data_IF_663558775269
#
_entry.id   IF_663558775269
#
_cell.length_a   1.000
_cell.length_b   1.000
_cell.length_c   1.000
_cell.angle_alpha   90.00
_cell.angle_beta   90.00
_cell.angle_gamma   90.00
#
_symmetry.space_group_name_H-M   'P 1'
#
loop_
_entity.id
_entity.type
_entity.pdbx_description
1 polymer ?
#
# COMPACT_ATOMS: atom_id res chain seq x y z
N UNK A 1 46.00 31.86 -9.76
CA UNK A 1 44.85 32.58 -10.81
C UNK A 1 44.00 31.44 -10.42
N UNK A 2 42.88 31.01 -9.93
CA UNK A 2 41.75 30.03 -10.07
C UNK A 2 40.88 30.48 -9.39
N UNK A 3 39.94 31.35 -9.43
CA UNK A 3 38.40 31.33 -8.99
C UNK A 3 37.55 30.51 -9.14
N UNK A 4 37.12 29.82 -7.94
CA UNK A 4 35.93 28.80 -7.76
C UNK A 4 34.75 29.64 -7.60
N UNK A 5 33.81 28.78 -9.11
CA UNK A 5 32.79 28.80 -9.40
C UNK A 5 31.73 28.40 -8.24
N UNK A 6 30.46 29.41 -7.65
CA UNK A 6 29.22 29.08 -7.22
C UNK A 6 28.48 28.18 -7.73
N UNK A 7 28.10 27.03 -7.24
CA UNK A 7 26.83 25.95 -7.67
C UNK A 7 25.74 26.60 -7.55
N UNK A 8 24.81 26.76 -8.27
CA UNK A 8 23.86 27.71 -7.92
C UNK A 8 22.29 26.66 -7.60
N UNK A 9 21.90 27.06 -6.36
CA UNK A 9 20.51 26.30 -5.93
C UNK A 9 19.83 26.50 -6.82
N UNK A 10 18.41 25.37 -7.15
CA UNK A 10 17.94 25.41 -8.17
C UNK A 10 16.33 25.12 -7.44
N UNK A 11 14.94 25.71 -6.99
CA UNK A 11 14.46 25.20 -6.26
C UNK A 11 13.25 24.38 -7.26
N UNK A 12 12.96 23.60 -6.94
CA UNK A 12 11.79 22.37 -7.89
C UNK A 12 10.62 23.11 -7.78
N UNK A 13 10.19 24.01 -8.16
CA UNK A 13 8.83 24.51 -8.79
C UNK A 13 8.45 24.38 -10.34
N UNK A 14 7.49 23.95 -10.64
CA UNK A 14 6.98 23.71 -12.24
C UNK A 14 7.74 22.44 -12.71
N UNK A 15 7.32 21.03 -12.67
CA UNK A 15 6.73 20.23 -13.32
C UNK A 15 5.30 20.27 -13.80
N UNK A 16 4.60 21.37 -13.83
CA UNK A 16 2.91 20.97 -14.47
C UNK A 16 2.64 21.05 -15.74
N UNK A 17 2.18 19.87 -16.45
CA UNK A 17 2.42 19.91 -17.74
C UNK A 17 1.71 20.91 -18.92
N UNK A 18 2.47 21.29 -19.87
CA UNK A 18 1.80 22.51 -20.61
C UNK A 18 0.41 22.39 -21.57
N UNK A 19 -0.44 22.74 -21.03
CA UNK A 19 -1.55 23.46 -22.15
C UNK A 19 -1.04 23.61 -23.65
N UNK A 20 -0.97 22.63 -24.53
CA UNK A 20 -1.32 22.90 -26.08
C UNK A 20 -2.29 23.41 -26.48
N UNK A 21 -2.65 24.75 -26.99
CA UNK A 21 -3.34 24.67 -28.21
C UNK A 21 -3.19 24.42 -29.27
N UNK A 22 -4.17 24.29 -30.23
CA UNK A 22 -4.45 24.83 -31.96
C UNK A 22 -4.42 23.74 -32.35
N UNK A 23 -5.39 22.77 -32.87
CA UNK A 23 -5.45 21.72 -33.93
C UNK A 23 -6.81 21.77 -34.23
N UNK A 24 -7.30 22.35 -35.56
CA UNK A 24 -8.73 22.21 -35.92
C UNK A 24 -8.94 20.51 -36.56
N UNK A 25 -9.56 20.13 -36.15
CA UNK A 25 -10.61 18.78 -36.38
C UNK A 25 -11.39 18.91 -37.10
N UNK A 26 -11.54 18.13 -38.48
CA UNK A 26 -13.26 18.25 -38.78
C UNK A 26 -13.97 17.25 -37.92
N UNK A 27 -15.33 17.57 -38.26
CA UNK A 27 -16.38 16.73 -38.31
C UNK A 27 -16.32 15.42 -38.52
N UNK A 28 -16.37 14.50 -37.73
CA UNK A 28 -16.58 12.59 -37.61
C UNK A 28 -17.20 11.99 -36.81
N UNK A 29 -18.04 11.41 -36.84
CA UNK A 29 -18.65 10.07 -36.12
C UNK A 29 -18.23 10.02 -34.45
N UNK A 30 -19.48 10.29 -33.65
CA UNK A 30 -19.59 9.84 -32.33
C UNK A 30 -19.30 8.76 -32.24
N UNK A 31 -18.16 7.95 -32.05
CA UNK A 31 -18.42 6.46 -31.57
C UNK A 31 -17.84 6.45 -30.07
N UNK A 32 -19.61 6.50 -29.38
CA UNK A 32 -19.36 6.82 -27.55
C UNK A 32 -18.84 5.63 -27.01
N UNK A 33 -17.52 5.58 -26.90
CA UNK A 33 -16.12 4.63 -26.44
C UNK A 33 -17.10 4.11 -24.93
N UNK A 34 -17.75 3.57 -24.76
CA UNK A 34 -18.34 2.79 -23.91
C UNK A 34 -16.61 2.14 -22.92
N UNK A 35 -16.23 3.59 -22.12
CA UNK A 35 -15.02 3.20 -20.73
C UNK A 35 -15.86 2.54 -20.21
N UNK A 36 -15.55 0.81 -20.14
CA UNK A 36 -15.82 0.16 -19.05
C UNK A 36 -15.15 0.64 -17.57
N UNK A 37 -15.99 1.04 -16.87
CA UNK A 37 -15.53 1.06 -15.58
C UNK A 37 -15.31 0.49 -14.90
N UNK A 38 -13.91 -0.02 -14.60
CA UNK A 38 -12.88 -0.76 -14.19
C UNK A 38 -13.46 -0.49 -12.63
N UNK A 39 -14.40 -1.85 -12.35
CA UNK A 39 -14.78 -2.16 -10.97
C UNK A 39 -14.15 -2.65 -10.06
N UNK A 40 -12.99 -1.39 -9.90
CA UNK A 40 -12.51 -1.61 -8.66
C UNK A 40 -13.29 -2.10 -7.70
N UNK A 41 -13.19 -3.26 -7.49
CA UNK A 41 -13.63 -4.56 -6.50
C UNK A 41 -13.91 -4.20 -5.06
N UNK A 42 -14.84 -2.84 -4.46
CA UNK A 42 -15.10 -2.55 -3.57
C UNK A 42 -15.61 -3.41 -2.64
N UNK A 43 -14.08 -4.06 -1.76
CA UNK A 43 -14.89 -4.87 -1.23
C UNK A 43 -15.92 -4.67 0.06
N UNK A 44 -17.13 -4.91 -0.39
CA UNK A 44 -18.35 -5.07 0.61
C UNK A 44 -17.83 -5.97 1.57
N UNK A 45 -17.02 -5.73 2.49
CA UNK A 45 -17.27 -6.07 3.57
C UNK A 45 -18.26 -6.28 4.22
N UNK A 46 -18.88 -7.26 4.10
CA UNK A 46 -20.92 -6.91 4.88
C UNK A 46 -20.17 -5.95 6.48
N UNK A 47 -20.57 -4.58 6.10
CA UNK A 47 -20.68 -4.22 6.85
C UNK A 47 -22.32 -4.57 7.57
N UNK A 48 -22.08 -4.94 8.56
CA UNK A 48 -23.55 -6.00 8.80
C UNK A 48 -24.01 -4.33 8.74
N UNK A 49 -24.91 -4.12 8.15
CA UNK A 49 -25.78 -2.97 8.36
C UNK A 49 -26.90 -3.81 9.49
N UNK A 50 -26.78 -2.68 10.57
CA UNK A 50 -27.33 -3.23 11.71
C UNK A 50 -28.62 -3.18 12.13
N UNK A 51 -29.23 -3.91 11.51
CA UNK A 51 -30.76 -4.48 11.25
C UNK A 51 -30.88 -5.42 12.31
N UNK A 52 -31.46 -5.57 13.13
CA UNK A 52 -31.35 -6.58 14.03
C UNK A 52 -31.31 -8.31 14.45
N UNK A 53 -30.58 -8.47 13.23
CA UNK A 53 -30.63 -9.96 12.82
C UNK A 53 -29.13 -10.05 13.46
N UNK A 54 -28.96 -11.63 13.48
CA UNK A 54 -27.88 -11.83 14.54
C UNK A 54 -26.69 -12.12 13.44
N UNK A 55 -25.66 -11.28 14.72
CA UNK A 55 -24.43 -10.27 13.93
C UNK A 55 -23.31 -11.89 13.40
N UNK A 56 -23.01 -11.77 12.24
CA UNK A 56 -22.31 -13.23 12.08
C UNK A 56 -21.42 -13.06 13.46
N UNK A 57 -20.45 -14.70 13.35
CA UNK A 57 -19.70 -14.74 13.93
C UNK A 57 -18.84 -14.75 13.45
N UNK A 58 -17.82 -13.36 14.64
CA UNK A 58 -16.28 -13.38 13.77
C UNK A 58 -15.21 -13.98 13.08
N UNK A 59 -14.97 -15.77 13.31
CA UNK A 59 -14.91 -16.62 12.64
C UNK A 59 -15.64 -16.48 11.24
N UNK A 60 -16.45 -16.76 11.18
CA UNK A 60 -17.15 -16.67 10.17
C UNK A 60 -16.31 -15.47 8.72
N UNK A 61 -16.59 -14.18 9.30
CA UNK A 61 -16.16 -13.00 8.80
C UNK A 61 -15.20 -13.13 8.20
N UNK A 62 -14.09 -13.52 8.95
CA UNK A 62 -12.58 -13.69 8.82
C UNK A 62 -12.59 -15.03 7.59
N UNK A 63 -12.77 -16.18 7.88
CA UNK A 63 -13.31 -16.65 6.87
C UNK A 63 -13.36 -16.35 5.70
N UNK A 64 -14.81 -15.58 5.36
CA UNK A 64 -15.19 -15.09 4.16
C UNK A 64 -14.16 -14.45 3.82
N UNK A 65 -13.31 -12.87 4.49
CA UNK A 65 -12.38 -12.42 4.08
C UNK A 65 -10.89 -12.86 3.68
N UNK A 66 -10.76 -13.74 3.96
CA UNK A 66 -9.51 -15.06 3.58
C UNK A 66 -10.07 -15.62 2.64
N UNK A 67 -11.02 -15.78 2.05
CA UNK A 67 -11.47 -16.72 0.78
C UNK A 67 -11.06 -15.40 -0.35
N UNK A 68 -12.09 -14.47 0.18
CA UNK A 68 -11.76 -13.12 -0.92
C UNK A 68 -10.70 -12.94 -1.15
N UNK A 69 -9.79 -12.61 -0.07
CA UNK A 69 -8.07 -12.18 -0.55
C UNK A 69 -7.54 -13.29 -1.28
N UNK A 70 -7.48 -14.41 -0.98
CA UNK A 70 -7.02 -15.58 -2.04
C UNK A 70 -7.71 -15.49 -3.23
N UNK A 71 -8.44 -15.35 -3.82
CA UNK A 71 -9.06 -14.83 -5.15
C UNK A 71 -8.51 -14.06 -5.45
N UNK A 72 -8.05 -12.81 -5.03
CA UNK A 72 -7.05 -11.88 -5.27
C UNK A 72 -6.18 -11.87 -5.49
N UNK A 73 -4.98 -12.23 -4.72
CA UNK A 73 -3.71 -12.92 -4.78
C UNK A 73 -3.26 -13.52 -6.17
N UNK A 74 -4.33 -14.70 -6.58
CA UNK A 74 -4.09 -15.12 -8.05
C UNK A 74 -4.18 -14.24 -9.17
N UNK A 75 -4.53 -12.95 -9.08
CA UNK A 75 -4.68 -12.05 -10.12
C UNK A 75 -3.47 -10.76 -9.83
N UNK A 76 -2.83 -11.21 -8.38
CA UNK A 76 -1.77 -10.19 -8.33
C UNK A 76 -1.07 -9.75 -9.39
N UNK A 77 -1.04 -9.21 -10.59
CA UNK A 77 -0.11 -9.30 -11.49
C UNK A 77 0.39 -7.92 -11.79
N UNK A 78 1.40 -7.49 -12.27
CA UNK A 78 2.27 -6.23 -12.59
C UNK A 78 2.40 -5.32 -11.60
N UNK A 79 2.70 -5.65 -10.41
CA UNK A 79 3.48 -5.04 -9.53
C UNK A 79 4.31 -5.89 -8.69
N UNK A 80 5.96 -5.51 -8.49
CA UNK A 80 7.00 -6.96 -7.99
C UNK A 80 7.19 -6.53 -6.28
N UNK A 81 6.24 -7.48 -5.87
CA UNK A 81 5.81 -8.19 -5.06
C UNK A 81 6.15 -9.27 -4.28
N UNK A 82 7.10 -9.57 -3.34
CA UNK A 82 6.73 -11.19 -3.22
C UNK A 82 5.41 -11.70 -2.65
N UNK A 83 4.61 -12.68 -2.98
CA UNK A 83 3.13 -13.28 -2.60
C UNK A 83 3.28 -14.40 -2.18
N UNK A 84 4.43 -15.08 -1.76
CA UNK A 84 4.34 -16.27 -0.99
C UNK A 84 4.96 -15.67 0.60
N UNK A 85 4.49 -15.66 1.08
CA UNK A 85 4.75 -15.47 2.57
C UNK A 85 4.45 -16.49 3.39
N UNK A 86 5.41 -16.75 4.29
CA UNK A 86 5.12 -18.58 5.16
C UNK A 86 5.62 -17.60 6.38
N UNK A 87 4.28 -17.11 7.66
CA UNK A 87 5.39 -16.29 8.81
C UNK A 87 4.83 -17.79 10.00
N UNK A 88 4.89 -18.50 9.22
CA UNK A 88 4.37 -19.76 10.75
C UNK A 88 5.54 -19.81 11.95
N UNK A 89 6.61 -19.81 11.99
CA UNK A 89 7.70 -19.27 12.41
C UNK A 89 7.62 -17.94 13.44
N UNK A 90 6.76 -17.01 12.81
CA UNK A 90 6.68 -15.80 13.38
C UNK A 90 5.44 -15.37 14.48
N UNK A 91 4.84 -16.80 14.42
CA UNK A 91 3.25 -16.57 14.92
C UNK A 91 3.17 -16.70 16.78
N UNK A 92 4.26 -17.21 17.28
CA UNK A 92 4.24 -16.70 18.58
C UNK A 92 4.35 -15.41 18.64
N UNK A 93 5.32 -14.36 18.12
CA UNK A 93 5.42 -12.80 18.48
C UNK A 93 4.04 -12.32 18.29
N UNK A 94 3.19 -12.40 17.53
CA UNK A 94 1.86 -12.17 17.42
C UNK A 94 1.19 -11.96 18.92
N UNK A 95 1.51 -12.30 20.05
CA UNK A 95 0.77 -12.10 20.96
C UNK A 95 1.77 -11.31 21.89
N UNK A 96 2.30 -10.16 21.78
CA UNK A 96 3.18 -10.06 22.38
C UNK A 96 3.01 -8.02 21.46
N UNK A 97 2.77 -6.76 22.19
CA UNK A 97 3.18 -5.76 21.64
C UNK A 97 4.16 -5.60 21.67
N UNK A 98 4.90 -6.00 20.75
CA UNK A 98 6.59 -5.20 20.43
C UNK A 98 6.35 -3.81 19.73
N UNK A 99 7.50 -3.26 20.77
CA UNK A 99 7.67 -1.56 19.98
C UNK A 99 9.04 -1.27 19.79
N UNK A 100 9.78 -0.93 18.77
CA UNK A 100 10.98 -0.65 18.64
C UNK A 100 11.36 0.91 18.09
N UNK A 101 10.99 1.76 19.28
CA UNK A 101 10.58 2.96 19.41
C UNK A 101 11.92 3.51 19.83
N UNK A 102 12.70 4.05 19.03
CA UNK A 102 14.05 4.93 19.27
C UNK A 102 14.83 4.26 18.06
N UNK A 103 16.08 4.68 18.36
CA UNK A 103 17.42 4.03 17.01
C UNK A 103 17.78 2.73 17.02
N UNK A 104 18.13 1.50 16.41
CA UNK A 104 18.47 0.58 16.38
C UNK A 104 19.71 0.36 17.54
N UNK A 105 20.22 0.97 17.11
CA UNK A 105 21.55 1.13 17.83
C UNK A 105 21.91 1.79 19.12
N UNK A 106 20.89 2.26 19.48
CA UNK A 106 20.48 2.55 21.09
C UNK A 106 19.75 2.66 22.06
N UNK A 107 19.86 2.49 23.13
CA UNK A 107 18.60 1.54 23.93
C UNK A 107 17.79 2.10 23.99
N UNK A 108 16.73 1.29 24.18
CA UNK A 108 15.06 1.96 24.27
C UNK A 108 14.76 2.14 25.57
N UNK A 109 13.66 3.14 26.33
CA UNK A 109 13.46 3.01 27.38
C UNK A 109 12.05 2.30 27.45
N UNK A 110 11.82 1.58 26.05
CA UNK A 110 10.47 0.79 25.88
C UNK A 110 11.26 -1.17 26.01
N UNK A 111 10.80 -1.70 26.75
CA UNK A 111 11.80 -3.09 26.49
C UNK A 111 11.08 -3.94 26.28
N UNK A 112 9.39 -3.67 25.68
CA UNK A 112 8.94 -4.91 25.05
C UNK A 112 9.37 -4.57 23.65
N UNK A 113 11.11 -4.82 23.14
CA UNK A 113 11.55 -4.68 21.82
C UNK A 113 11.80 -5.42 21.10
N UNK A 114 11.92 -5.52 19.82
CA UNK A 114 12.96 -6.89 18.94
C UNK A 114 14.21 -6.01 18.35
N UNK A 115 14.58 -4.91 19.09
CA UNK A 115 15.58 -4.55 18.73
C UNK A 115 16.72 -5.18 18.48
N UNK A 116 17.11 -6.10 18.96
CA UNK A 116 18.39 -7.18 19.19
C UNK A 116 18.33 -7.90 17.26
N UNK A 117 17.11 -8.45 17.34
CA UNK A 117 16.63 -8.86 16.04
C UNK A 117 16.41 -8.19 15.17
N UNK A 118 16.15 -7.08 14.98
CA UNK A 118 16.46 -5.69 13.98
C UNK A 118 17.69 -5.56 13.32
N UNK A 119 18.42 -5.30 14.12
CA UNK A 119 20.35 -4.81 14.70
C UNK A 119 20.65 -6.48 13.66
N UNK A 120 20.20 -7.01 14.02
CA UNK A 120 21.02 -9.00 13.57
C UNK A 120 20.78 -8.84 11.59
N UNK A 121 19.33 -7.98 11.22
CA UNK A 121 18.96 -8.19 9.57
C UNK A 121 19.12 -6.59 9.89
N UNK A 122 20.40 -5.95 10.14
CA UNK A 122 21.16 -4.65 9.24
C UNK A 122 22.36 -5.12 8.90
N UNK A 123 23.01 -5.92 9.63
CA UNK A 123 24.05 -6.62 9.86
C UNK A 123 24.87 -7.35 8.34
#
# INVERSE_FOLDING_TARGET
MEKNKPMAFVPATELLPRVVSGGRVSKKEEKKIQIQENNNSHTNLPTTNCTGETQPNLASLITQYVETLNQCSLRNLGYPTNQNFNYDALNPLFHFHLNNAGDPFQGSSFSLNSTPFEVSVLD
#
